data_IF_364548526302
#
_entry.id   IF_364548526302
#
_cell.length_a   1.000
_cell.length_b   1.000
_cell.length_c   1.000
_cell.angle_alpha   90.00
_cell.angle_beta   90.00
_cell.angle_gamma   90.00
#
_symmetry.space_group_name_H-M   'P 1'
#
loop_
_entity.id
_entity.type
_entity.pdbx_description
1 polymer ?
#
# COMPACT_ATOMS: atom_id res chain seq x y z
N UNK A 1 -35.65 29.51 -23.43
CA UNK A 1 -35.01 28.63 -22.74
C UNK A 1 -33.82 28.02 -22.93
N UNK A 2 -32.90 28.27 -21.98
CA UNK A 2 -31.11 28.23 -22.03
C UNK A 2 -31.35 26.53 -21.70
N UNK A 3 -30.74 25.80 -22.81
CA UNK A 3 -30.44 24.42 -22.73
C UNK A 3 -28.92 24.38 -22.10
N UNK A 4 -29.17 24.50 -20.52
CA UNK A 4 -27.63 24.16 -19.78
C UNK A 4 -27.33 22.91 -19.75
N UNK A 5 -26.21 22.87 -21.25
CA UNK A 5 -25.77 21.40 -20.83
C UNK A 5 -25.06 21.02 -19.65
N UNK A 6 -25.52 19.76 -19.35
CA UNK A 6 -24.99 19.04 -17.82
C UNK A 6 -23.49 19.01 -17.95
N UNK A 7 -22.55 19.84 -16.98
CA UNK A 7 -21.00 19.40 -16.70
C UNK A 7 -21.02 18.66 -16.40
N UNK A 8 -20.70 17.62 -17.22
CA UNK A 8 -19.80 16.43 -16.92
C UNK A 8 -18.19 16.47 -15.80
N UNK A 9 -18.62 16.21 -14.50
CA UNK A 9 -17.47 15.70 -13.49
C UNK A 9 -16.75 15.08 -13.54
N UNK A 10 -15.94 14.77 -13.87
CA UNK A 10 -14.73 13.54 -14.33
C UNK A 10 -14.80 13.22 -12.91
N UNK A 11 -13.99 13.77 -12.13
CA UNK A 11 -14.02 13.87 -10.15
C UNK A 11 -15.06 12.84 -9.50
N UNK A 12 -16.26 13.72 -9.82
CA UNK A 12 -17.29 13.22 -9.50
C UNK A 12 -17.52 11.71 -9.30
N UNK A 13 -17.71 11.59 -10.96
CA UNK A 13 -17.60 10.09 -11.74
C UNK A 13 -16.27 9.25 -10.93
N UNK A 14 -15.12 9.73 -11.01
CA UNK A 14 -14.70 8.61 -10.15
C UNK A 14 -14.31 8.69 -9.11
N UNK A 15 -15.43 9.12 -7.92
CA UNK A 15 -15.69 8.80 -6.74
C UNK A 15 -16.72 8.27 -6.58
N UNK A 16 -17.73 8.48 -7.25
CA UNK A 16 -19.36 7.41 -7.64
C UNK A 16 -18.62 6.10 -7.78
N UNK A 17 -17.70 5.57 -8.71
CA UNK A 17 -16.99 4.52 -9.78
C UNK A 17 -16.15 3.87 -7.82
N UNK A 18 -15.06 4.86 -7.10
CA UNK A 18 -14.51 4.39 -6.05
C UNK A 18 -15.64 3.94 -5.00
N UNK A 19 -16.94 4.27 -4.86
CA UNK A 19 -17.78 3.99 -4.29
C UNK A 19 -18.24 3.13 -4.40
N UNK A 20 -19.03 2.64 -5.65
CA UNK A 20 -19.27 1.12 -6.17
C UNK A 20 -18.35 -0.01 -6.35
N UNK A 21 -16.77 0.25 -6.62
CA UNK A 21 -15.90 -0.63 -6.76
C UNK A 21 -15.68 -1.34 -5.36
N UNK A 22 -15.69 -0.19 -4.15
CA UNK A 22 -15.37 -0.64 -2.94
C UNK A 22 -16.56 -1.39 -1.96
N UNK A 23 -17.35 -1.70 -2.58
CA UNK A 23 -18.52 -2.66 -1.97
C UNK A 23 -18.68 -3.90 -3.09
N UNK A 24 -17.91 -4.17 -3.75
CA UNK A 24 -17.42 -5.47 -4.53
C UNK A 24 -16.80 -6.45 -3.96
N UNK A 25 -16.80 -7.83 -3.96
CA UNK A 25 -16.17 -8.33 -3.28
C UNK A 25 -14.75 -9.01 -4.04
N UNK A 26 -13.66 -9.39 -3.49
CA UNK A 26 -12.60 -9.82 -4.14
C UNK A 26 -12.78 -10.74 -4.98
N UNK A 27 -13.59 -11.69 -5.18
CA UNK A 27 -14.13 -12.31 -6.45
C UNK A 27 -14.44 -11.79 -7.87
N UNK A 28 -15.51 -10.76 -7.43
CA UNK A 28 -16.00 -9.80 -8.64
C UNK A 28 -15.10 -8.72 -8.85
N UNK A 29 -14.30 -8.55 -8.08
CA UNK A 29 -13.02 -7.33 -8.76
C UNK A 29 -12.01 -8.06 -9.58
N UNK A 30 -11.54 -9.45 -8.94
CA UNK A 30 -10.86 -10.40 -9.92
C UNK A 30 -11.41 -10.55 -11.27
N UNK A 31 -12.70 -10.98 -11.37
CA UNK A 31 -13.56 -11.02 -12.60
C UNK A 31 -13.52 -9.90 -13.58
N UNK A 32 -13.88 -8.98 -13.09
CA UNK A 32 -13.66 -7.33 -14.03
C UNK A 32 -12.60 -7.10 -14.53
N UNK A 33 -11.33 -6.96 -13.75
CA UNK A 33 -10.17 -6.75 -13.73
C UNK A 33 -10.17 -8.13 -14.97
N UNK A 34 -9.55 -8.75 -14.55
CA UNK A 34 -9.17 -9.99 -15.53
C UNK A 34 -9.90 -9.46 -17.13
N UNK A 35 -11.26 -9.24 -16.79
CA UNK A 35 -12.17 -9.10 -18.12
C UNK A 35 -11.16 -7.95 -18.56
N UNK A 36 -11.35 -6.83 -18.06
CA UNK A 36 -10.32 -5.71 -18.55
C UNK A 36 -8.61 -5.70 -19.34
N UNK A 37 -7.96 -6.95 -18.29
CA UNK A 37 -6.88 -6.87 -18.46
C UNK A 37 -6.59 -7.98 -19.70
N UNK A 38 -7.36 -9.00 -20.11
CA UNK A 38 -7.65 -9.85 -21.24
C UNK A 38 -7.54 -8.45 -22.43
N UNK A 39 -8.27 -7.80 -22.38
CA UNK A 39 -8.24 -6.73 -23.44
C UNK A 39 -7.38 -5.57 -23.88
N UNK A 40 -6.86 -5.06 -22.93
CA UNK A 40 -6.20 -3.79 -22.71
C UNK A 40 -4.45 -4.21 -22.12
N UNK A 41 -4.36 -5.25 -21.21
CA UNK A 41 -2.90 -5.39 -21.01
C UNK A 41 -3.18 -7.50 -20.65
N UNK A 42 -2.52 -7.67 -21.37
CA UNK A 42 -2.55 -9.25 -21.40
C UNK A 42 -1.24 -10.15 -20.50
N UNK A 43 -0.02 -9.04 -20.21
CA UNK A 43 0.86 -9.51 -19.52
C UNK A 43 -0.11 -9.56 -17.64
N UNK A 44 -0.40 -8.62 -17.40
CA UNK A 44 -1.31 -8.66 -16.42
C UNK A 44 -2.66 -9.48 -16.31
N UNK A 45 -3.10 -9.66 -17.37
CA UNK A 45 -3.85 -10.94 -17.50
C UNK A 45 -3.28 -12.46 -17.05
N UNK A 46 -2.07 -12.74 -17.23
CA UNK A 46 -1.36 -13.67 -17.11
C UNK A 46 -1.10 -13.43 -15.91
N UNK A 47 -0.49 -12.42 -15.32
CA UNK A 47 -0.17 -12.76 -14.04
C UNK A 47 -1.31 -13.59 -13.26
N UNK A 48 -2.36 -12.53 -13.39
CA UNK A 48 -3.80 -12.88 -12.45
C UNK A 48 -4.27 -14.05 -12.02
N UNK A 49 -3.79 -14.85 -13.53
CA UNK A 49 -3.77 -16.19 -14.05
C UNK A 49 -3.20 -16.99 -13.46
N UNK A 50 -1.81 -17.03 -13.02
CA UNK A 50 -0.51 -17.71 -12.61
C UNK A 50 -1.51 -18.46 -11.27
N UNK A 51 -1.87 -17.70 -10.45
CA UNK A 51 -2.60 -18.08 -9.11
C UNK A 51 -3.36 -17.70 -8.60
N UNK A 52 -4.52 -17.67 -9.34
CA UNK A 52 -5.82 -17.12 -9.09
C UNK A 52 -6.72 -17.13 -7.45
N UNK A 53 -6.33 -18.05 -6.65
CA UNK A 53 -6.98 -17.81 -5.49
C UNK A 53 -5.71 -16.98 -4.84
N UNK A 54 -4.62 -17.01 -4.69
CA UNK A 54 -3.35 -15.86 -4.52
C UNK A 54 -3.98 -14.43 -4.85
N UNK A 55 -4.10 -14.12 -6.34
CA UNK A 55 -4.55 -12.70 -6.93
C UNK A 55 -6.34 -12.33 -6.26
N UNK A 56 -7.42 -13.49 -5.65
CA UNK A 56 -8.20 -12.83 -5.09
C UNK A 56 -7.91 -12.49 -3.39
N UNK A 57 -6.77 -13.40 -3.01
CA UNK A 57 -6.40 -12.72 -1.85
C UNK A 57 -5.94 -11.68 -1.25
N UNK A 58 -5.22 -11.26 -2.31
CA UNK A 58 -4.42 -10.16 -2.65
C UNK A 58 -5.28 -8.97 -2.72
N UNK A 59 -6.28 -9.36 -3.17
CA UNK A 59 -7.42 -8.28 -3.84
C UNK A 59 -8.51 -8.32 -3.03
N UNK A 60 -8.25 -9.45 -1.54
CA UNK A 60 -9.60 -8.87 -0.37
C UNK A 60 -8.70 -8.15 0.23
N UNK A 61 -7.65 -7.74 0.62
CA UNK A 61 -6.91 -7.03 1.47
C UNK A 61 -7.79 -6.03 1.72
N UNK A 62 -8.10 -5.19 3.09
CA UNK A 62 -8.80 -3.98 3.44
C UNK A 62 -10.60 -4.45 2.67
N UNK A 63 -10.69 -5.48 2.25
CA UNK A 63 -12.61 -5.51 2.20
C UNK A 63 -13.17 -6.34 3.26
N UNK A 64 -14.44 -5.98 2.21
CA UNK A 64 -15.24 -6.32 3.60
C UNK A 64 -15.57 -6.31 5.27
N UNK A 65 -14.56 -4.80 5.35
CA UNK A 65 -14.82 -4.17 6.35
C UNK A 65 -16.19 -2.84 6.55
N UNK A 66 -16.32 -2.31 7.77
CA UNK A 66 -17.28 -1.46 7.80
C UNK A 66 -16.79 -0.03 6.92
N UNK A 67 -15.59 -0.04 6.90
CA UNK A 67 -14.96 1.52 5.78
C UNK A 67 -14.54 0.61 4.92
N UNK A 68 -14.38 0.33 4.01
CA UNK A 68 -13.66 -0.34 3.00
C UNK A 68 -13.10 0.44 1.88
N UNK A 69 -11.76 -0.28 1.59
CA UNK A 69 -10.93 0.69 0.79
C UNK A 69 -11.19 0.95 -0.37
N UNK A 70 -11.02 2.13 -0.82
CA UNK A 70 -11.43 3.29 -2.23
C UNK A 70 -10.30 3.60 -2.65
N UNK A 71 -9.43 2.93 -3.37
CA UNK A 71 -8.26 3.17 -4.12
C UNK A 71 -8.60 2.63 -5.53
N UNK A 72 -9.51 2.25 -5.95
CA UNK A 72 -10.05 1.48 -7.25
C UNK A 72 -10.50 2.55 -7.98
N UNK A 73 -10.70 2.94 -8.76
CA UNK A 73 -12.00 3.98 -9.74
C UNK A 73 -12.06 3.27 -10.97
N UNK A 74 -10.91 2.81 -11.73
CA UNK A 74 -10.92 2.29 -12.94
C UNK A 74 -9.86 0.60 -12.86
N UNK A 75 -10.21 0.14 -13.68
CA UNK A 75 -9.95 -1.23 -13.82
C UNK A 75 -8.56 -1.30 -14.07
N UNK A 76 -8.12 0.08 -14.92
CA UNK A 76 -6.37 0.20 -15.30
C UNK A 76 -5.61 0.01 -13.78
N UNK A 77 -6.26 1.02 -13.00
CA UNK A 77 -5.95 1.08 -11.97
C UNK A 77 -5.05 0.23 -10.77
N UNK A 78 -6.10 -1.45 -11.05
CA UNK A 78 -5.81 -2.24 -10.01
C UNK A 78 -4.28 -3.01 -10.34
N UNK A 79 -3.65 -3.05 -11.30
CA UNK A 79 -2.28 -3.22 -11.38
C UNK A 79 -1.55 -2.79 -10.53
N UNK A 80 -0.88 -1.37 -10.64
CA UNK A 80 -0.71 -0.80 -9.90
C UNK A 80 -0.55 -0.74 -7.99
N UNK A 81 -1.96 -1.41 -7.94
CA UNK A 81 -2.03 -0.99 -6.29
C UNK A 81 -1.90 -2.81 -5.80
N UNK A 82 -1.68 -3.92 -6.62
CA UNK A 82 -1.18 -5.13 -6.53
C UNK A 82 0.20 -5.78 -6.82
N UNK A 83 0.41 -5.17 -8.27
CA UNK A 83 1.53 -5.71 -8.60
C UNK A 83 2.77 -6.30 -8.14
N UNK A 84 3.10 -5.00 -7.23
CA UNK A 84 4.04 -5.68 -6.38
C UNK A 84 4.30 -6.96 -4.98
N UNK A 85 2.91 -7.31 -5.28
CA UNK A 85 2.96 -7.84 -4.26
C UNK A 85 3.08 -9.94 -4.87
N UNK A 86 3.40 -9.60 -6.37
CA UNK A 86 3.81 -11.01 -7.20
C UNK A 86 5.36 -10.82 -7.26
N UNK A 87 5.87 -11.53 -6.80
CA UNK A 87 7.28 -12.04 -6.60
C UNK A 87 8.20 -12.11 -7.99
N UNK A 88 7.72 -12.73 -9.62
CA UNK A 88 8.05 -11.90 -10.16
C UNK A 88 8.17 -10.69 -10.48
N UNK A 89 7.47 -9.62 -10.69
CA UNK A 89 7.61 -8.55 -10.25
C UNK A 89 8.21 -7.57 -9.23
N UNK A 90 7.87 -7.81 -8.19
CA UNK A 90 8.74 -7.25 -6.84
C UNK A 90 10.67 -7.47 -7.08
N UNK A 91 10.88 -8.81 -7.62
CA UNK A 91 11.98 -8.92 -7.28
C UNK A 91 12.68 -8.33 -8.32
N UNK A 92 11.96 -7.85 -9.50
CA UNK A 92 12.69 -6.39 -10.65
C UNK A 92 12.63 -5.76 -10.43
N UNK A 93 12.04 -4.77 -8.99
CA UNK A 93 11.84 -3.99 -8.46
C UNK A 93 13.10 -3.43 -8.30
N UNK A 94 14.31 -2.52 -8.67
CA UNK A 94 15.46 -1.67 -8.48
C UNK A 94 15.56 -0.62 -7.56
N UNK A 95 14.55 0.22 -8.21
CA UNK A 95 14.04 1.79 -7.65
C UNK A 95 14.04 1.62 -6.18
N UNK A 96 14.50 2.45 -5.63
CA UNK A 96 14.10 2.56 -3.79
C UNK A 96 14.33 3.70 -3.42
N UNK A 97 13.48 4.70 -3.40
CA UNK A 97 13.41 5.90 -3.36
C UNK A 97 13.12 6.47 -1.79
N UNK A 98 14.27 6.30 -0.56
CA UNK A 98 14.11 6.86 0.81
C UNK A 98 13.46 8.20 0.70
N UNK A 99 12.53 8.74 0.86
CA UNK A 99 12.22 10.17 1.14
C UNK A 99 12.52 11.09 2.42
N UNK A 100 12.66 10.13 3.30
CA UNK A 100 12.71 10.59 4.84
C UNK A 100 14.60 10.88 5.40
N UNK A 101 14.87 9.38 5.10
CA UNK A 101 15.90 8.97 5.73
C UNK A 101 17.26 8.76 4.60
N UNK A 102 17.74 9.90 4.61
CA UNK A 102 18.72 9.82 3.05
C UNK A 102 19.99 9.15 3.13
N UNK A 103 20.50 8.82 4.69
CA UNK A 103 21.65 8.36 4.83
C UNK A 103 21.76 6.78 4.85
N UNK A 104 22.54 6.22 4.01
CA UNK A 104 21.90 4.69 3.20
C UNK A 104 22.70 3.74 4.61
N UNK A 105 23.53 4.47 5.40
CA UNK A 105 24.37 3.44 6.41
C UNK A 105 22.94 3.44 7.94
N UNK A 106 22.55 4.54 7.83
CA UNK A 106 21.06 4.33 8.78
C UNK A 106 20.14 3.43 8.50
N UNK A 107 19.44 3.92 7.29
CA UNK A 107 18.71 2.61 6.17
C UNK A 107 19.15 1.46 6.73
N UNK A 108 20.55 0.90 6.58
CA UNK A 108 20.90 -0.31 6.37
C UNK A 108 20.85 -1.08 7.94
N UNK A 109 20.83 -0.20 8.96
CA UNK A 109 20.90 -0.73 10.30
C UNK A 109 19.40 -0.77 10.60
N UNK A 110 18.56 -0.26 10.07
CA UNK A 110 17.09 0.22 10.24
C UNK A 110 16.48 -1.19 9.75
N UNK A 111 17.06 -1.63 8.51
CA UNK A 111 16.37 -2.82 8.09
C UNK A 111 16.98 -3.91 8.93
N UNK A 112 18.14 -3.77 8.78
CA UNK A 112 18.61 -4.94 9.80
C UNK A 112 18.46 -5.34 11.02
N UNK A 113 17.85 -4.01 12.15
CA UNK A 113 17.59 -4.20 13.54
C UNK A 113 16.35 -4.62 13.35
N UNK A 114 14.99 -4.30 12.15
CA UNK A 114 14.13 -4.76 11.91
C UNK A 114 14.05 -6.17 11.42
N UNK A 115 14.77 -6.81 10.85
CA UNK A 115 14.99 -8.57 10.38
C UNK A 115 15.34 -8.99 11.81
N UNK A 116 16.07 -8.82 12.40
CA UNK A 116 16.78 -9.17 13.28
C UNK A 116 16.15 -9.21 14.68
N UNK A 117 15.14 -8.48 14.83
CA UNK A 117 14.67 -8.33 16.01
C UNK A 117 13.23 -8.11 15.92
N UNK A 118 12.45 -7.64 15.28
CA UNK A 118 11.00 -7.14 15.26
C UNK A 118 10.14 -7.76 13.84
N UNK A 119 10.66 -8.76 13.38
CA UNK A 119 10.34 -9.33 12.45
C UNK A 119 9.23 -10.76 12.57
N UNK A 120 8.43 -10.91 12.50
CA UNK A 120 7.64 -11.96 12.79
C UNK A 120 6.77 -12.05 11.62
N UNK A 121 6.82 -13.03 10.92
CA UNK A 121 5.13 -13.08 9.79
C UNK A 121 4.18 -13.36 10.45
N UNK A 122 3.70 -13.70 12.21
CA UNK A 122 2.94 -13.83 12.85
C UNK A 122 1.80 -13.19 13.08
N UNK A 123 3.03 -11.56 13.34
CA UNK A 123 2.09 -10.46 13.98
C UNK A 123 0.77 -9.92 13.38
N UNK A 124 0.17 -10.00 14.32
CA UNK A 124 -1.07 -8.98 13.46
C UNK A 124 -0.58 -7.51 13.60
N UNK A 125 -1.48 -6.27 13.01
CA UNK A 125 -1.34 -5.37 12.66
C UNK A 125 -1.22 -4.40 13.66
N UNK A 126 -1.58 -4.58 14.93
CA UNK A 126 -1.09 -3.78 16.40
C UNK A 126 0.08 -4.50 17.02
N UNK A 127 0.43 -5.30 16.71
CA UNK A 127 1.53 -6.11 17.59
C UNK A 127 2.53 -5.73 16.22
N UNK A 128 2.70 -5.51 15.09
CA UNK A 128 3.67 -5.09 13.90
C UNK A 128 3.92 -3.74 14.17
N UNK A 129 2.82 -2.72 14.88
CA UNK A 129 2.94 -1.02 14.53
C UNK A 129 3.40 -1.16 15.96
N UNK A 130 3.38 -1.87 17.13
CA UNK A 130 4.07 -1.70 18.22
C UNK A 130 5.58 -1.99 18.38
N UNK A 131 6.36 -3.05 17.21
CA UNK A 131 7.27 -3.23 17.34
C UNK A 131 7.65 -2.33 16.11
N UNK A 132 7.06 -1.64 15.55
CA UNK A 132 7.63 -0.26 14.78
C UNK A 132 7.70 1.13 15.41
N UNK A 133 7.12 1.12 16.88
CA UNK A 133 7.55 2.36 17.43
C UNK A 133 8.32 1.75 18.70
N UNK A 134 8.97 0.59 18.67
CA UNK A 134 10.19 0.21 19.65
C UNK A 134 11.38 0.05 18.48
N UNK A 135 11.49 0.02 17.12
CA UNK A 135 12.62 -0.01 16.53
C UNK A 135 12.69 1.31 16.26
N UNK A 136 12.06 2.51 16.01
CA UNK A 136 11.81 3.94 16.01
C UNK A 136 12.57 4.62 17.07
N UNK A 137 12.44 3.94 18.00
CA UNK A 137 13.13 4.46 19.47
C UNK A 137 14.24 3.96 19.72
N UNK A 138 14.43 2.71 19.47
CA UNK A 138 16.51 2.03 19.41
C UNK A 138 17.39 2.60 18.37
N UNK A 139 16.54 3.56 17.08
CA UNK A 139 17.08 4.12 16.33
C UNK A 139 17.21 5.72 16.64
N UNK A 140 16.45 6.36 17.59
CA UNK A 140 16.98 7.62 18.07
C UNK A 140 15.62 8.50 17.57
N UNK A 141 14.61 7.76 16.97
CA UNK A 141 12.97 8.01 16.59
C UNK A 141 12.12 8.70 17.45
N UNK A 142 11.04 9.27 18.02
CA UNK A 142 9.75 9.28 18.87
C UNK A 142 9.23 8.09 18.24
N UNK A 143 8.56 7.45 19.71
CA UNK A 143 7.63 6.52 19.62
C UNK A 143 6.18 7.29 18.66
N UNK A 144 5.89 8.08 18.51
CA UNK A 144 4.71 8.71 18.28
C UNK A 144 4.87 10.35 17.99
N UNK A 145 3.99 10.51 16.65
CA UNK A 145 4.07 11.70 16.12
C UNK A 145 3.95 12.82 16.92
N UNK A 146 2.55 12.58 17.90
CA UNK A 146 2.81 13.89 18.94
C UNK A 146 4.19 13.89 20.03
N UNK A 147 4.55 13.44 20.18
CA UNK A 147 5.69 13.21 20.98
C UNK A 147 7.15 14.17 20.34
N UNK A 148 7.32 13.59 18.82
CA UNK A 148 8.06 14.48 18.12
C UNK A 148 7.62 16.18 17.89
N UNK A 149 6.47 16.11 17.51
CA UNK A 149 5.79 17.88 17.44
C UNK A 149 6.04 18.27 18.47
N UNK A 150 6.37 17.76 19.82
CA UNK A 150 6.54 18.69 21.47
C UNK A 150 7.91 18.94 21.57
N UNK A 151 9.21 17.78 21.30
CA UNK A 151 10.41 18.34 21.63
C UNK A 151 11.04 17.64 20.38
N UNK A 152 11.10 17.87 18.92
CA UNK A 152 11.60 17.64 17.54
C UNK A 152 13.15 17.80 18.06
N UNK A 153 13.56 18.72 18.75
CA UNK A 153 15.18 18.45 19.17
C UNK A 153 15.51 17.30 19.75
N UNK A 154 15.14 16.24 20.17
CA UNK A 154 15.02 14.96 20.91
C UNK A 154 15.05 13.98 20.18
N UNK A 155 15.04 13.96 18.91
CA UNK A 155 14.53 12.96 18.00
C UNK A 155 14.83 13.48 16.65
N UNK A 156 15.25 12.17 16.14
CA UNK A 156 15.97 12.19 14.19
C UNK A 156 14.36 12.67 13.59
N UNK A 157 13.64 11.85 14.26
CA UNK A 157 11.74 11.85 13.48
C UNK A 157 11.16 11.34 14.11
N UNK A 158 9.95 10.24 13.57
CA UNK A 158 9.53 9.81 14.44
C UNK A 158 9.08 8.25 13.68
N UNK A 159 8.09 7.44 14.61
CA UNK A 159 7.77 6.16 13.87
C UNK A 159 7.60 6.00 12.51
N UNK A 160 6.69 7.34 12.27
CA UNK A 160 5.88 7.12 10.54
C UNK A 160 7.14 7.30 9.33
N UNK A 161 9.11 7.86 9.90
CA UNK A 161 9.75 7.73 9.35
C UNK A 161 10.48 6.69 9.09
N UNK A 162 10.11 6.14 9.88
CA UNK A 162 10.93 4.30 9.89
C UNK A 162 9.74 3.30 9.56
N UNK A 163 8.36 3.71 9.71
CA UNK A 163 7.96 2.99 8.92
C UNK A 163 7.85 3.30 7.73
N UNK A 164 8.44 4.49 7.05
CA UNK A 164 8.47 4.76 5.61
C UNK A 164 9.13 3.88 4.98
N UNK A 165 10.67 3.52 5.68
CA UNK A 165 11.74 2.80 5.20
C UNK A 165 11.33 1.40 5.27
N UNK A 166 11.03 1.09 6.49
CA UNK A 166 10.11 -0.44 6.07
C UNK A 166 9.07 -0.86 4.84
N UNK A 167 8.45 0.16 4.42
CA UNK A 167 7.39 0.18 3.14
C UNK A 167 8.24 -0.02 2.29
N UNK A 168 9.12 1.02 2.13
CA UNK A 168 9.90 0.86 0.63
C UNK A 168 10.79 -0.22 0.29
N UNK A 169 11.22 -1.05 1.39
CA UNK A 169 12.35 -2.32 1.10
C UNK A 169 11.09 -3.37 1.41
N UNK A 170 10.00 -3.56 1.44
CA UNK A 170 9.14 -4.75 1.14
C UNK A 170 8.21 -4.58 -0.03
#
# INVERSE_FOLDING_TARGET
MSVSGAVFDMVKLLDVSKNVISKYTAQKIYEETLKWSEKYDQKFAELLKVNKDYSIRVLNIERGKAKPRKDISKWSEVKQTIEYMYNDVFEKMNDYEFQKIEDKEEIKNILKSYIEKHFEITDDKETWFNKMKDLAEENGYAREVKEFKKNPENYKGHVGDISTVIRVAL
#
